data_IF_051005534440
#
_entry.id   IF_051005534440
#
_cell.length_a   1.000
_cell.length_b   1.000
_cell.length_c   1.000
_cell.angle_alpha   90.00
_cell.angle_beta   90.00
_cell.angle_gamma   90.00
#
_symmetry.space_group_name_H-M   'P 1'
#
loop_
_entity.id
_entity.type
_entity.pdbx_description
1 polymer ?
#
# COMPACT_ATOMS: atom_id res chain seq x y z
N UNK A 1 1.44 3.41 -14.87
CA UNK A 1 0.48 3.12 -13.88
C UNK A 1 -0.29 2.31 -14.78
N UNK A 2 -1.47 2.12 -14.30
CA UNK A 2 -2.52 1.14 -14.56
C UNK A 2 -3.75 1.36 -14.92
N UNK A 3 -3.86 2.41 -16.16
CA UNK A 3 -4.79 2.89 -17.20
C UNK A 3 -5.54 1.63 -17.67
N UNK A 4 -6.63 1.62 -18.18
CA UNK A 4 -7.58 2.45 -17.73
C UNK A 4 -8.44 2.06 -16.77
N UNK A 5 -7.31 1.68 -15.34
CA UNK A 5 -7.90 1.31 -14.15
C UNK A 5 -7.81 2.29 -13.01
N UNK A 6 -8.42 4.01 -13.71
CA UNK A 6 -7.64 5.18 -12.51
C UNK A 6 -8.52 5.73 -12.19
N UNK A 7 -8.46 6.17 -11.09
CA UNK A 7 -9.69 7.62 -10.78
C UNK A 7 -9.45 8.74 -11.80
N UNK A 8 -10.81 9.91 -12.14
CA UNK A 8 -10.67 10.97 -12.55
C UNK A 8 -9.69 12.14 -11.62
N UNK A 9 -10.16 11.52 -10.23
CA UNK A 9 -9.35 12.39 -9.39
C UNK A 9 -7.61 12.64 -9.79
N UNK A 10 -6.93 14.08 -9.31
CA UNK A 10 -5.35 14.24 -9.25
C UNK A 10 -5.20 14.44 -7.98
N UNK A 11 -4.50 12.87 -7.73
CA UNK A 11 -4.30 12.34 -6.54
C UNK A 11 -2.92 12.50 -6.31
N UNK A 12 -1.96 12.90 -7.51
CA UNK A 12 -0.49 13.70 -7.19
C UNK A 12 0.16 14.55 -6.60
N UNK A 13 0.97 15.03 -6.01
CA UNK A 13 1.55 16.51 -5.12
C UNK A 13 1.46 17.39 -6.62
N UNK A 14 1.71 17.58 -7.78
CA UNK A 14 1.50 17.89 -8.95
C UNK A 14 0.16 18.85 -8.83
N UNK A 15 -0.82 17.67 -8.23
CA UNK A 15 -2.13 18.26 -8.66
C UNK A 15 -2.18 19.22 -7.08
N UNK A 16 -1.88 19.02 -6.55
CA UNK A 16 -2.14 20.13 -5.46
C UNK A 16 -1.70 21.34 -5.76
N UNK A 17 -0.33 21.69 -6.77
CA UNK A 17 0.05 22.70 -7.15
C UNK A 17 -0.76 23.68 -8.58
N UNK A 18 -0.74 23.01 -9.13
CA UNK A 18 -2.27 23.25 -10.56
C UNK A 18 -3.61 23.51 -10.52
N UNK A 19 -4.06 22.57 -9.04
CA UNK A 19 -5.50 22.87 -8.71
C UNK A 19 -5.37 24.34 -7.58
N UNK A 20 -4.72 24.31 -6.85
CA UNK A 20 -4.65 25.47 -5.98
C UNK A 20 -3.64 26.73 -6.53
N UNK A 21 -2.87 26.88 -7.57
CA UNK A 21 -2.10 27.91 -8.32
C UNK A 21 -0.98 28.18 -7.03
N UNK A 22 -0.70 27.43 -6.24
CA UNK A 22 0.59 27.41 -4.96
C UNK A 22 1.31 26.90 -6.43
N UNK A 23 2.93 27.92 -6.30
CA UNK A 23 3.84 27.22 -7.42
C UNK A 23 4.46 26.46 -5.92
N UNK A 24 5.15 25.60 -7.48
CA UNK A 24 5.93 24.62 -6.42
C UNK A 24 6.71 24.72 -5.41
N UNK A 25 8.36 26.36 -5.69
CA UNK A 25 9.16 26.06 -4.74
C UNK A 25 8.16 26.58 -2.98
N UNK A 26 7.09 26.65 -3.18
CA UNK A 26 6.02 26.99 -1.56
C UNK A 26 5.63 25.71 -0.76
N UNK A 27 5.95 24.92 -1.63
CA UNK A 27 5.68 23.51 -1.06
C UNK A 27 7.06 22.37 -0.34
N UNK A 28 6.81 22.64 1.04
CA UNK A 28 8.22 22.31 1.69
C UNK A 28 8.04 20.99 2.10
N UNK A 29 6.91 20.10 2.35
CA UNK A 29 6.82 19.11 2.77
C UNK A 29 5.65 18.22 1.95
N UNK A 30 5.85 16.72 1.23
CA UNK A 30 4.92 16.39 0.94
C UNK A 30 4.90 14.88 1.70
N UNK A 31 3.91 14.74 2.48
CA UNK A 31 3.57 13.63 3.37
C UNK A 31 2.78 12.97 2.60
N UNK A 32 2.96 11.94 2.54
CA UNK A 32 2.17 10.55 1.95
C UNK A 32 1.28 9.57 2.49
N UNK A 33 0.17 9.44 2.69
CA UNK A 33 -0.79 8.35 3.49
C UNK A 33 -0.56 7.39 2.68
N UNK A 34 -0.17 6.50 3.28
CA UNK A 34 -0.24 4.41 3.21
C UNK A 34 -0.48 3.35 4.25
N UNK A 35 -1.10 2.77 3.97
CA UNK A 35 -1.66 1.81 4.54
C UNK A 35 -0.62 1.12 5.06
N UNK A 36 -0.41 -0.21 5.81
CA UNK A 36 0.31 -0.45 5.94
C UNK A 36 0.19 -2.40 5.43
N UNK A 37 -0.55 -2.24 4.63
CA UNK A 37 -1.42 -3.31 3.75
C UNK A 37 -1.66 -2.48 2.41
N UNK A 38 -1.80 -2.86 1.45
CA UNK A 38 -2.68 -2.23 0.11
C UNK A 38 -4.32 -2.65 0.45
N UNK A 39 -5.28 -1.64 -0.27
CA UNK A 39 -6.57 -2.06 -0.98
C UNK A 39 -7.13 -1.49 -2.10
N UNK A 40 -7.47 -2.08 -2.90
CA UNK A 40 -8.47 -1.65 -4.55
C UNK A 40 -9.43 -1.48 -4.26
N UNK A 41 -10.46 -0.47 -5.21
CA UNK A 41 -11.68 -0.90 -5.27
C UNK A 41 -11.94 -1.13 -6.69
N UNK A 42 -12.38 -2.19 -6.90
CA UNK A 42 -12.94 -2.07 -8.47
C UNK A 42 -11.59 -2.82 -9.25
N UNK A 43 -11.54 -3.19 -10.77
CA UNK A 43 -10.93 -3.89 -11.53
C UNK A 43 -9.77 -3.05 -11.58
N UNK A 44 -8.71 -4.41 -12.30
CA UNK A 44 -7.61 -4.02 -12.76
C UNK A 44 -6.21 -4.98 -11.77
N UNK A 45 -5.07 -4.62 -11.94
CA UNK A 45 -3.91 -5.15 -11.38
C UNK A 45 -3.62 -5.08 -10.10
N UNK A 46 -3.71 -5.92 -9.20
CA UNK A 46 -2.94 -6.07 -8.05
C UNK A 46 -2.47 -7.58 -7.52
N UNK A 47 -1.02 -7.64 -8.25
CA UNK A 47 0.07 -8.48 -7.67
C UNK A 47 -0.12 -9.11 -6.65
N UNK A 48 -0.52 -8.57 -5.29
CA UNK A 48 -0.06 -8.77 -4.15
C UNK A 48 -1.53 -9.31 -3.50
N UNK A 49 -2.63 -9.27 -4.35
CA UNK A 49 -4.11 -9.06 -3.50
C UNK A 49 -4.01 -11.15 -3.23
N UNK A 50 -4.87 -10.88 -2.05
CA UNK A 50 -5.45 -11.95 -1.84
C UNK A 50 -6.50 -12.52 -1.65
N UNK A 51 -6.83 -13.60 -1.71
CA UNK A 51 -8.23 -14.41 -2.02
C UNK A 51 -8.75 -13.93 -0.62
N UNK A 52 -9.96 -13.84 -0.77
CA UNK A 52 -10.71 -13.50 0.50
C UNK A 52 -10.83 -14.71 1.62
N UNK A 53 -11.42 -15.94 0.69
CA UNK A 53 -11.32 -17.40 1.54
C UNK A 53 -9.84 -17.76 2.44
N UNK A 54 -8.99 -16.85 2.32
CA UNK A 54 -7.39 -17.31 2.79
C UNK A 54 -7.50 -16.37 4.35
N UNK A 55 -6.84 -17.22 4.80
CA UNK A 55 -6.87 -16.70 6.62
C UNK A 55 -6.08 -15.22 6.67
N UNK A 56 -4.79 -14.69 5.75
CA UNK A 56 -5.08 -13.56 5.25
C UNK A 56 -5.64 -12.46 4.80
N UNK A 57 -6.30 -13.26 3.96
CA UNK A 57 -7.25 -11.96 3.09
C UNK A 57 -8.68 -11.85 3.93
N UNK A 58 -8.88 -12.77 4.38
CA UNK A 58 -10.39 -12.73 5.71
C UNK A 58 -10.37 -11.42 6.67
N UNK A 59 -8.41 -11.80 7.84
CA UNK A 59 -8.00 -11.40 8.47
C UNK A 59 -7.89 -9.59 7.87
N UNK A 60 -7.42 -9.08 7.13
CA UNK A 60 -6.91 -7.79 6.85
C UNK A 60 -8.40 -6.89 6.17
N UNK A 61 -9.62 -7.80 5.95
CA UNK A 61 -10.61 -7.16 5.67
C UNK A 61 -11.28 -6.88 6.18
N UNK A 62 -11.78 -8.33 7.73
CA UNK A 62 -12.32 -7.96 8.86
C UNK A 62 -11.74 -7.31 9.90
N UNK A 63 -10.70 -7.32 10.17
CA UNK A 63 -9.96 -6.22 11.48
C UNK A 63 -9.76 -4.66 11.04
N UNK A 64 -9.38 -5.17 9.25
CA UNK A 64 -9.45 -3.98 8.60
C UNK A 64 -10.33 -2.66 8.65
N UNK A 65 -11.63 -3.82 8.52
CA UNK A 65 -13.03 -3.10 8.29
C UNK A 65 -13.04 -2.37 6.69
N UNK A 66 -11.77 -3.76 6.02
CA UNK A 66 -12.49 -2.77 4.44
C UNK A 66 -13.21 -2.82 3.66
N UNK A 67 -14.37 -2.28 3.91
CA UNK A 67 -15.43 -2.08 3.58
C UNK A 67 -15.91 -0.80 2.41
N UNK A 68 -16.42 -0.64 1.25
CA UNK A 68 -16.68 0.96 1.20
C UNK A 68 -18.25 1.36 2.24
N UNK A 69 -17.42 3.07 2.52
CA UNK A 69 -18.51 3.69 3.45
C UNK A 69 -19.85 3.68 2.96
N UNK A 70 -20.05 3.78 1.42
CA UNK A 70 -21.57 4.47 0.78
C UNK A 70 -22.35 3.09 0.20
N UNK A 71 -21.34 2.11 0.06
CA UNK A 71 -21.96 0.73 -0.79
C UNK A 71 -22.05 -0.37 -0.26
N UNK A 72 -21.41 -0.55 1.33
CA UNK A 72 -20.76 -1.61 1.66
C UNK A 72 -20.14 -2.73 1.12
N UNK A 73 -19.46 -2.62 -0.30
CA UNK A 73 -18.93 -3.37 -0.91
C UNK A 73 -17.20 -3.53 -0.47
N UNK A 74 -17.11 -4.89 -0.10
CA UNK A 74 -15.64 -5.33 0.56
C UNK A 74 -14.65 -4.90 -0.83
N UNK A 75 -13.68 -4.09 -0.36
CA UNK A 75 -12.66 -3.98 -0.82
C UNK A 75 -11.36 -5.01 -0.83
N UNK A 76 -10.80 -5.33 -1.98
CA UNK A 76 -9.99 -6.25 -2.34
C UNK A 76 -8.87 -5.94 -1.88
N UNK A 77 -8.47 -7.09 -0.72
CA UNK A 77 -7.46 -6.77 0.29
C UNK A 77 -5.87 -7.06 -0.68
N UNK A 78 -4.41 -6.91 -0.04
CA UNK A 78 -3.25 -7.54 -0.29
C UNK A 78 -2.32 -7.17 0.87
N UNK A 79 -1.15 -7.88 0.69
CA UNK A 79 -0.14 -7.49 1.44
C UNK A 79 0.67 -6.20 1.29
N UNK A 80 1.42 -5.92 2.09
CA UNK A 80 1.89 -4.24 1.09
C UNK A 80 2.70 -4.31 0.39
N UNK A 81 2.81 -3.58 -0.65
CA UNK A 81 3.60 -3.11 -2.13
C UNK A 81 4.92 -2.58 -1.57
N UNK A 82 5.96 -2.93 -1.70
CA UNK A 82 7.00 -1.87 -1.63
C UNK A 82 7.30 -1.28 -2.96
N UNK A 83 7.39 -2.13 -3.85
CA UNK A 83 7.75 -1.66 -5.68
C UNK A 83 6.70 -0.71 -5.69
N UNK A 84 5.15 -0.40 -5.20
CA UNK A 84 4.68 0.60 -5.62
C UNK A 84 4.52 1.62 -4.98
N UNK A 85 4.98 1.01 -3.04
CA UNK A 85 4.89 2.71 -2.40
C UNK A 85 6.33 3.62 -3.14
N UNK A 86 7.33 2.76 -3.50
CA UNK A 86 8.64 3.47 -3.94
C UNK A 86 8.63 4.53 -5.37
N UNK A 87 7.89 3.95 -5.79
CA UNK A 87 7.34 4.45 -7.53
C UNK A 87 6.25 5.69 -6.90
N UNK A 88 5.35 5.41 -6.27
CA UNK A 88 4.45 6.35 -5.37
C UNK A 88 5.53 7.66 -5.04
N UNK A 89 6.10 7.29 -4.22
CA UNK A 89 7.07 7.93 -3.30
C UNK A 89 8.13 8.89 -4.26
N UNK A 90 8.73 8.27 -4.98
CA UNK A 90 9.65 9.07 -6.31
C UNK A 90 8.24 10.18 -7.02
N UNK A 91 7.45 9.27 -7.77
CA UNK A 91 6.67 10.23 -8.40
C UNK A 91 5.78 11.75 -7.79
N UNK A 92 5.92 11.01 -6.57
CA UNK A 92 5.07 12.47 -6.03
C UNK A 92 6.27 13.33 -4.91
N UNK A 93 7.45 12.87 -5.50
CA UNK A 93 8.45 13.55 -4.31
C UNK A 93 8.21 13.68 -2.80
N UNK A 94 7.69 12.72 -2.00
CA UNK A 94 7.03 12.04 -0.96
C UNK A 94 8.78 12.56 0.25
N UNK A 95 8.65 13.34 1.30
CA UNK A 95 9.42 13.89 2.38
C UNK A 95 9.45 13.49 3.40
N UNK A 96 7.85 12.73 3.42
CA UNK A 96 7.48 12.11 4.98
C UNK A 96 6.47 10.95 4.48
N UNK A 97 6.27 9.69 5.58
CA UNK A 97 5.12 9.11 5.29
C UNK A 97 4.54 9.09 6.42
N UNK A 98 3.18 9.17 6.45
CA UNK A 98 2.03 7.88 7.42
C UNK A 98 1.60 7.00 7.04
N UNK A 99 2.17 5.97 7.76
CA UNK A 99 1.63 4.50 8.17
C UNK A 99 0.54 4.30 8.74
N UNK A 100 -0.39 4.20 8.01
CA UNK A 100 -1.68 3.58 8.56
C UNK A 100 -2.00 2.27 8.80
N UNK A 101 -3.06 2.01 9.86
CA UNK A 101 -3.30 0.44 9.97
C UNK A 101 -2.10 -0.61 10.60
N UNK A 102 -1.28 -0.14 10.49
CA UNK A 102 -0.53 -0.67 11.28
C UNK A 102 -0.53 -1.81 12.55
N UNK A 103 -2.00 -1.31 13.45
CA UNK A 103 -2.65 -2.22 14.32
C UNK A 103 -3.38 -3.57 13.68
N UNK A 104 -3.71 -3.46 12.45
CA UNK A 104 -4.59 -4.15 12.21
C UNK A 104 -3.31 -5.81 11.55
N UNK A 105 -1.79 -5.63 11.42
CA UNK A 105 -1.01 -6.55 11.41
C UNK A 105 -0.88 -6.98 12.59
N UNK A 106 -1.22 -6.65 13.79
CA UNK A 106 -0.59 -7.25 14.83
C UNK A 106 -1.79 -8.91 15.17
N UNK A 107 -2.57 -9.12 13.73
CA UNK A 107 -2.93 -10.37 13.98
C UNK A 107 -2.24 -11.21 13.53
N UNK A 108 -1.00 -10.82 12.90
CA UNK A 108 -0.26 -12.01 12.25
C UNK A 108 1.21 -12.36 12.58
N UNK A 109 1.54 -13.35 12.73
CA UNK A 109 2.99 -14.37 13.14
C UNK A 109 3.63 -13.70 12.16
N UNK A 110 3.83 -13.86 10.72
CA UNK A 110 4.52 -13.35 9.81
C UNK A 110 3.80 -12.50 8.89
N UNK A 111 4.46 -11.32 8.59
CA UNK A 111 3.85 -10.09 8.06
C UNK A 111 4.86 -10.27 6.39
N UNK A 112 4.21 -10.04 5.26
CA UNK A 112 4.65 -10.13 3.80
C UNK A 112 4.88 -8.92 3.26
N UNK A 113 6.18 -8.31 2.86
CA UNK A 113 6.19 -7.11 1.76
C UNK A 113 6.78 -7.64 0.75
N UNK A 114 6.23 -6.97 -0.20
CA UNK A 114 6.41 -7.07 -1.72
C UNK A 114 7.43 -6.30 -2.34
N UNK A 115 8.40 -7.07 -2.23
CA UNK A 115 9.64 -5.89 -2.58
C UNK A 115 10.37 -5.72 -3.98
N UNK A 116 9.79 -7.23 -4.76
CA UNK A 116 10.18 -6.44 -6.35
C UNK A 116 9.10 -7.62 -7.17
N UNK A 117 8.37 -7.79 -8.26
CA UNK A 117 8.04 -8.23 -9.22
C UNK A 117 8.77 -9.31 -9.84
N UNK A 118 8.07 -10.48 -10.24
CA UNK A 118 8.96 -11.53 -11.53
C UNK A 118 8.01 -11.56 -12.55
N UNK A 119 8.13 -10.95 -13.60
CA UNK A 119 7.19 -10.68 -14.96
C UNK A 119 8.31 -11.38 -16.40
N UNK A 120 7.70 -12.38 -16.93
CA UNK A 120 8.21 -13.05 -17.83
C UNK A 120 9.59 -13.38 -18.00
N UNK A 121 10.19 -13.94 -17.14
CA UNK A 121 11.63 -13.92 -16.40
C UNK A 121 12.41 -13.06 -15.96
N UNK A 122 11.99 -11.75 -16.11
CA UNK A 122 12.62 -10.77 -15.36
C UNK A 122 12.48 -10.36 -14.14
N UNK A 123 12.99 -9.77 -12.87
CA UNK A 123 12.97 -8.88 -12.17
C UNK A 123 12.80 -7.65 -12.17
N UNK A 124 11.72 -7.15 -11.44
CA UNK A 124 11.29 -5.68 -11.50
C UNK A 124 11.00 -5.37 -10.12
N UNK A 125 12.03 -4.62 -9.69
CA UNK A 125 11.95 -3.59 -8.22
C UNK A 125 11.40 -3.07 -8.56
N UNK A 126 10.50 -2.11 -9.69
CA UNK A 126 9.48 -0.86 -9.66
C UNK A 126 8.35 -1.56 -10.22
N UNK A 127 7.16 -0.63 -10.43
CA UNK A 127 6.17 -1.21 -11.17
C UNK A 127 6.87 -1.27 -12.88
N UNK A 128 6.11 -2.63 -13.54
CA UNK A 128 6.85 -2.80 -14.73
C UNK A 128 6.44 -1.60 -15.74
N UNK A 129 6.32 -1.19 -16.92
CA UNK A 129 6.43 -0.13 -18.06
C UNK A 129 4.90 -0.39 -18.39
N UNK A 130 4.79 -1.92 -18.75
CA UNK A 130 3.67 -2.16 -20.01
C UNK A 130 2.48 -3.27 -18.47
N UNK A 131 1.33 -2.88 -19.01
CA UNK A 131 0.31 -3.00 -18.05
C UNK A 131 0.15 -4.60 -18.11
N UNK A 132 0.61 -5.00 -19.20
CA UNK A 132 0.45 -6.65 -19.45
C UNK A 132 1.47 -7.66 -18.55
N UNK A 133 2.46 -6.99 -18.65
CA UNK A 133 3.63 -7.29 -17.80
C UNK A 133 3.31 -7.06 -15.74
N UNK A 134 2.55 -5.95 -16.05
CA UNK A 134 2.29 -5.94 -13.92
C UNK A 134 0.96 -6.58 -13.88
N UNK A 135 0.27 -6.80 -14.78
CA UNK A 135 -1.35 -7.45 -14.53
C UNK A 135 -0.71 -9.27 -14.14
N UNK A 136 0.22 -9.62 -14.62
CA UNK A 136 0.80 -11.13 -14.85
C UNK A 136 1.98 -11.28 -13.55
N UNK A 137 2.42 -9.95 -12.89
CA UNK A 137 3.46 -10.14 -12.19
C UNK A 137 3.10 -10.61 -11.19
N UNK A 138 4.05 -12.08 -10.87
CA UNK A 138 4.00 -12.57 -9.52
C UNK A 138 4.78 -11.61 -8.40
N UNK A 139 4.23 -11.28 -7.09
CA UNK A 139 5.40 -10.49 -6.47
C UNK A 139 6.44 -11.48 -5.57
N UNK A 140 7.29 -10.92 -5.40
CA UNK A 140 8.41 -11.80 -4.47
C UNK A 140 8.27 -10.71 -3.05
N UNK A 141 8.42 -11.74 -1.90
CA UNK A 141 8.20 -11.69 -0.96
C UNK A 141 9.62 -11.23 0.16
N UNK A 142 9.49 -10.15 1.04
CA UNK A 142 10.08 -11.02 2.13
C UNK A 142 9.57 -10.68 3.29
N UNK A 143 9.76 -11.62 4.36
CA UNK A 143 8.89 -12.10 5.24
C UNK A 143 9.34 -11.67 6.76
N UNK A 144 9.29 -10.60 7.41
CA UNK A 144 8.95 -9.96 8.54
C UNK A 144 8.02 -10.27 9.92
N UNK A 145 8.95 -10.49 11.08
CA UNK A 145 7.91 -11.54 12.18
C UNK A 145 6.88 -10.26 12.04
N UNK A 146 6.14 -11.05 12.78
CA UNK A 146 4.89 -10.05 13.43
C UNK A 146 4.91 -10.23 14.84
N UNK A 147 4.44 -9.24 15.45
CA UNK A 147 4.75 -8.38 16.62
C UNK A 147 3.48 -9.44 17.76
N UNK A 148 2.28 -9.58 17.04
CA UNK A 148 0.89 -10.23 18.07
C UNK A 148 0.70 -9.77 19.05
N UNK A 149 0.73 -8.55 19.15
CA UNK A 149 0.20 -7.49 20.33
C UNK A 149 -0.29 -6.17 19.94
N UNK A 150 -1.32 -6.00 20.90
CA UNK A 150 -2.38 -4.81 20.37
C UNK A 150 -1.41 -3.61 20.72
N UNK A 151 -1.43 -2.38 19.80
CA UNK A 151 -0.37 -1.80 19.60
C UNK A 151 -1.49 -0.11 19.56
N UNK A 152 -2.71 -0.37 19.72
CA UNK A 152 -3.27 0.67 19.41
C UNK A 152 -3.42 1.86 20.82
N UNK A 153 -2.62 1.31 21.62
CA UNK A 153 -2.15 2.48 22.67
C UNK A 153 -0.85 3.11 22.89
N UNK A 154 -0.45 2.46 21.99
CA UNK A 154 1.42 3.06 22.03
C UNK A 154 0.69 5.01 21.19
N UNK A 155 1.74 5.91 22.09
CA UNK A 155 1.48 7.15 21.54
C UNK A 155 3.25 7.55 21.10
N UNK A 156 3.95 7.16 21.10
CA UNK A 156 5.45 6.80 20.47
C UNK A 156 5.63 5.72 19.81
N UNK A 157 6.53 6.37 18.94
CA UNK A 157 7.83 5.50 18.18
C UNK A 157 8.84 4.38 19.09
N UNK A 158 8.86 4.61 20.50
CA UNK A 158 9.84 3.94 21.08
C UNK A 158 8.67 2.76 22.25
N UNK A 159 7.66 3.38 22.11
CA UNK A 159 6.40 2.18 22.75
C UNK A 159 6.19 1.13 21.85
N UNK A 160 6.32 1.11 20.52
CA UNK A 160 5.92 -0.09 19.31
C UNK A 160 7.45 -1.39 19.82
N UNK A 161 6.64 -2.69 19.41
CA UNK A 161 7.59 -3.63 19.86
C UNK A 161 8.57 -3.38 18.58
N UNK A 162 9.72 -3.64 18.59
CA UNK A 162 10.36 -3.95 17.77
C UNK A 162 10.40 -4.20 16.29
N UNK A 163 9.63 -5.76 16.29
CA UNK A 163 9.09 -5.80 14.86
C UNK A 163 8.29 -5.15 14.23
N UNK A 164 7.51 -4.01 15.09
CA UNK A 164 6.54 -3.05 14.46
C UNK A 164 7.25 -1.84 14.02
N UNK A 165 9.01 -2.18 14.67
CA UNK A 165 9.82 -0.56 14.54
C UNK A 165 10.83 -0.93 12.96
N UNK A 166 11.09 -1.74 12.83
CA UNK A 166 11.50 -2.52 11.70
C UNK A 166 11.14 -2.66 10.46
#
# INVERSE_FOLDING_TARGET
GTYPYVTSSNCTAGGAVTGSGVGPGNIERVLGIMKAYITRVGSGPMPTELAYETDAGHTLTEEGYEYGVTTGRRRRCGWFDGAIANYSARVNGLTHIALTKLDVLSAFDTIKVCVAYDCDGERYTTVPEHEAAFANAVPVYEELPGWKCDITACRSFDELPQEARD
#
